data_IF_043695385460
#
_entry.id   IF_043695385460
#
_cell.length_a   1.000
_cell.length_b   1.000
_cell.length_c   1.000
_cell.angle_alpha   90.00
_cell.angle_beta   90.00
_cell.angle_gamma   90.00
#
_symmetry.space_group_name_H-M   'P 1'
#
loop_
_entity.id
_entity.type
_entity.pdbx_description
1 polymer ?
#
# COMPACT_ATOMS: atom_id res chain seq x y z
N UNK A 1 -5.28 22.18 13.71
CA UNK A 1 -5.86 20.99 12.71
C UNK A 1 -4.83 19.98 13.87
N UNK A 2 -5.14 18.75 14.14
CA UNK A 2 -4.30 17.67 13.99
C UNK A 2 -4.15 17.02 12.66
N UNK A 3 -3.16 16.90 12.10
CA UNK A 3 -2.87 16.63 10.34
C UNK A 3 -3.27 15.27 10.95
N UNK A 4 -4.42 14.83 9.83
CA UNK A 4 -4.54 13.11 9.71
C UNK A 4 -3.50 12.39 9.55
N UNK A 5 -2.90 11.45 10.42
CA UNK A 5 -2.10 10.86 10.72
C UNK A 5 -2.03 9.73 9.47
N UNK A 6 -1.06 9.76 8.46
CA UNK A 6 -0.78 9.35 7.61
C UNK A 6 -0.26 7.97 7.30
N UNK A 7 -0.68 6.29 6.98
CA UNK A 7 0.39 5.84 6.90
C UNK A 7 0.42 4.75 5.28
N UNK A 8 1.76 4.39 4.80
CA UNK A 8 2.08 3.47 4.05
C UNK A 8 1.75 2.08 4.40
N UNK A 9 0.94 1.63 3.31
CA UNK A 9 0.79 -0.30 4.05
C UNK A 9 1.48 -0.94 2.22
N UNK A 10 1.82 -1.63 2.72
CA UNK A 10 2.80 -2.21 1.72
C UNK A 10 1.99 -3.84 1.39
N UNK A 11 1.17 -4.34 0.45
CA UNK A 11 0.75 -5.67 0.22
C UNK A 11 1.23 -6.02 -0.93
N UNK A 12 1.05 -7.90 -0.79
CA UNK A 12 1.41 -8.91 -1.95
C UNK A 12 0.23 -9.47 -2.60
N UNK A 13 0.70 -9.42 -3.50
CA UNK A 13 -0.40 -9.93 -4.72
C UNK A 13 0.33 -11.13 -5.56
N UNK A 14 -0.30 -12.35 -4.91
CA UNK A 14 0.07 -13.52 -6.51
C UNK A 14 -0.67 -13.53 -7.35
N UNK A 15 -1.51 -13.26 -7.04
CA UNK A 15 -2.51 -12.95 -8.52
C UNK A 15 -2.55 -12.13 -9.33
N UNK A 16 -2.11 -12.44 -10.42
CA UNK A 16 -1.88 -10.39 -11.33
C UNK A 16 -2.58 -9.93 -11.46
N UNK A 17 -4.02 -10.75 -11.32
CA UNK A 17 -5.12 -10.00 -11.86
C UNK A 17 -5.56 -9.11 -10.93
N UNK A 18 -5.07 -9.28 -10.05
CA UNK A 18 -5.25 -7.87 -8.76
C UNK A 18 -4.33 -7.15 -8.82
N UNK A 19 -5.25 -5.67 -9.04
CA UNK A 19 -4.13 -4.48 -8.97
C UNK A 19 -5.05 -3.22 -8.41
N UNK A 20 -3.63 -2.67 -7.86
CA UNK A 20 -4.38 -1.32 -6.65
C UNK A 20 -5.71 -0.45 -7.07
N UNK A 21 -5.77 -0.37 -7.96
CA UNK A 21 -7.15 -0.13 -8.74
C UNK A 21 -8.46 -0.95 -8.00
N UNK A 22 -8.59 -1.97 -8.68
CA UNK A 22 -9.50 -3.36 -8.36
C UNK A 22 -9.68 -3.35 -7.23
N UNK A 23 -8.68 -3.38 -6.09
CA UNK A 23 -8.61 -3.21 -4.53
C UNK A 23 -9.44 -2.08 -4.25
N UNK A 24 -8.89 -0.90 -4.51
CA UNK A 24 -9.73 0.47 -4.24
C UNK A 24 -10.89 0.41 -4.46
N UNK A 25 -11.58 -0.46 -5.78
CA UNK A 25 -12.80 -0.30 -6.54
C UNK A 25 -13.46 -1.01 -5.34
N UNK A 26 -13.42 -2.93 -5.00
CA UNK A 26 -13.67 -3.57 -3.64
C UNK A 26 -13.65 -3.01 -2.25
N UNK A 27 -12.56 -2.23 -1.94
CA UNK A 27 -12.50 -1.27 -1.00
C UNK A 27 -13.86 -0.13 -0.77
N UNK A 28 -14.02 0.66 -2.15
CA UNK A 28 -15.27 1.19 -1.73
C UNK A 28 -16.56 -0.09 -2.26
N UNK A 29 -16.62 -0.31 -2.70
CA UNK A 29 -17.95 -1.62 -2.69
C UNK A 29 -17.94 -2.14 -1.35
N UNK A 30 -17.48 -2.42 -0.45
CA UNK A 30 -17.68 -3.13 0.86
C UNK A 30 -17.94 -2.14 1.77
N UNK A 31 -17.20 -1.06 2.01
CA UNK A 31 -17.11 -0.32 2.91
C UNK A 31 -17.91 1.30 2.70
N UNK A 32 -18.71 1.58 1.56
CA UNK A 32 -19.22 2.67 0.92
C UNK A 32 -18.35 3.36 0.46
N UNK A 33 -18.62 4.93 -0.34
CA UNK A 33 -18.33 5.73 -0.30
C UNK A 33 -17.96 6.65 0.54
N UNK A 34 -18.42 7.02 1.38
CA UNK A 34 -18.00 8.03 2.99
C UNK A 34 -16.90 7.25 3.23
N UNK A 35 -16.84 5.81 3.73
CA UNK A 35 -15.65 5.20 3.93
C UNK A 35 -13.84 6.07 3.28
N UNK A 36 -14.73 5.40 1.79
CA UNK A 36 -13.29 5.79 0.68
C UNK A 36 -12.72 6.85 0.92
N UNK A 37 -13.93 8.10 1.11
CA UNK A 37 -13.38 9.30 0.98
C UNK A 37 -12.63 9.75 2.42
N UNK A 38 -12.82 9.58 3.61
CA UNK A 38 -12.07 9.58 5.19
C UNK A 38 -10.80 8.84 4.69
N UNK A 39 -10.57 7.70 4.08
CA UNK A 39 -9.61 6.92 3.74
C UNK A 39 -8.42 7.91 2.97
N UNK A 40 -8.81 8.54 2.68
CA UNK A 40 -7.77 9.83 1.25
C UNK A 40 -6.54 8.43 0.75
N UNK A 41 -7.32 7.26 0.53
CA UNK A 41 -6.68 6.25 -0.49
C UNK A 41 -5.71 6.64 -1.20
N UNK A 42 -4.60 6.31 -1.38
CA UNK A 42 -3.71 7.16 -2.64
C UNK A 42 -2.98 5.69 -3.20
N UNK A 43 -2.49 5.34 -4.40
CA UNK A 43 -1.55 4.56 -4.78
C UNK A 43 -0.58 5.40 -4.71
N UNK A 44 0.51 4.58 -4.33
CA UNK A 44 1.80 5.04 -4.18
C UNK A 44 3.30 4.56 -5.37
N UNK A 45 3.02 2.95 -5.13
CA UNK A 45 3.67 2.38 -6.23
C UNK A 45 2.72 1.29 -6.05
N UNK A 46 2.98 0.68 -8.18
CA UNK A 46 2.35 -0.73 -8.02
C UNK A 46 3.10 -1.50 -8.60
N UNK A 47 3.53 -2.71 -8.66
CA UNK A 47 4.03 -3.83 -9.39
C UNK A 47 3.61 -4.61 -9.68
N UNK A 48 4.16 -6.08 -10.45
CA UNK A 48 3.37 -6.83 -11.00
C UNK A 48 3.13 -8.07 -9.52
N UNK A 49 3.52 -7.71 -8.48
CA UNK A 49 3.74 -8.47 -7.64
C UNK A 49 3.21 -8.31 -6.00
N UNK A 50 3.43 -6.53 -5.76
CA UNK A 50 3.26 -6.08 -4.61
C UNK A 50 2.24 -4.28 -5.16
N UNK A 51 1.84 -3.79 -4.47
CA UNK A 51 1.83 -2.36 -4.28
C UNK A 51 1.53 -1.48 -3.02
N UNK A 52 2.12 -0.60 -3.17
CA UNK A 52 2.32 0.23 -1.98
C UNK A 52 1.15 1.52 -1.70
N UNK A 53 -0.17 1.14 -1.19
CA UNK A 53 -0.75 2.78 -0.75
C UNK A 53 -0.41 3.21 0.70
N UNK A 54 -1.05 4.54 0.02
CA UNK A 54 -1.31 5.85 1.05
C UNK A 54 -2.83 5.91 1.58
N UNK A 55 -2.78 5.84 3.56
CA UNK A 55 -4.68 5.91 3.61
C UNK A 55 -4.28 6.88 5.29
N UNK A 56 -5.41 6.74 5.47
CA UNK A 56 -5.24 7.67 6.51
C UNK A 56 -5.19 6.43 7.77
N UNK A 57 -4.54 6.57 9.14
CA UNK A 57 -4.12 5.49 9.94
C UNK A 57 -5.37 4.83 10.42
N UNK A 58 -6.61 5.50 10.57
CA UNK A 58 -7.65 5.07 11.01
C UNK A 58 -8.16 4.37 10.31
N UNK A 59 -8.25 3.95 9.23
CA UNK A 59 -8.64 2.76 7.70
C UNK A 59 -7.31 1.83 8.09
N UNK A 60 -6.97 1.85 9.03
CA UNK A 60 -5.99 0.71 8.69
C UNK A 60 -6.87 -0.77 9.14
N UNK A 61 -7.29 -0.79 10.25
CA UNK A 61 -8.79 -1.89 10.43
C UNK A 61 -9.27 -2.36 8.86
N UNK A 62 -9.91 -1.48 8.57
CA UNK A 62 -11.02 -1.49 7.41
C UNK A 62 -9.67 -1.79 6.28
N UNK A 63 -8.70 -1.29 6.26
CA UNK A 63 -7.68 -1.79 4.99
C UNK A 63 -7.18 -3.48 4.84
N UNK A 64 -6.90 -3.38 6.27
CA UNK A 64 -6.66 -4.94 6.43
C UNK A 64 -7.92 -6.15 6.63
N UNK A 65 -9.01 -5.37 7.06
CA UNK A 65 -10.11 -6.37 6.34
C UNK A 65 -10.44 -6.87 5.10
N UNK A 66 -10.12 -5.62 4.52
CA UNK A 66 -10.35 -5.55 3.07
C UNK A 66 -9.38 -6.24 2.12
N UNK A 67 -8.04 -6.39 2.75
CA UNK A 67 -7.29 -7.25 1.98
C UNK A 67 -7.51 -8.64 2.72
N UNK A 68 -7.94 -9.29 3.52
CA UNK A 68 -8.24 -10.56 4.11
C UNK A 68 -9.58 -10.87 2.46
N UNK A 69 -10.79 -9.99 2.77
CA UNK A 69 -11.94 -10.34 2.33
C UNK A 69 -11.27 -10.81 0.66
N UNK A 70 -10.74 -9.58 0.21
CA UNK A 70 -10.10 -9.71 -1.11
C UNK A 70 -9.44 -10.59 -1.77
N UNK A 71 -8.39 -11.31 -0.46
CA UNK A 71 -7.16 -11.88 -0.70
C UNK A 71 -7.78 -13.31 -0.78
N UNK A 72 -9.06 -13.97 -0.14
CA UNK A 72 -9.54 -15.67 0.08
C UNK A 72 -9.55 -15.80 -1.14
N UNK A 73 -9.98 -15.11 -2.64
CA UNK A 73 -9.32 -15.48 -4.20
C UNK A 73 -8.20 -15.40 -4.53
N UNK A 74 -7.43 -14.87 -4.18
CA UNK A 74 -6.13 -14.48 -4.90
C UNK A 74 -4.84 -14.61 -4.26
N UNK A 75 -4.94 -15.04 -3.19
CA UNK A 75 -3.85 -14.87 -1.87
C UNK A 75 -3.06 -13.41 -1.63
N UNK A 76 -3.27 -12.03 -1.32
CA UNK A 76 -3.32 -10.75 -1.15
C UNK A 76 -3.32 -10.87 0.75
N UNK A 77 -2.16 -10.27 0.99
CA UNK A 77 -1.86 -9.89 2.03
C UNK A 77 -1.13 -8.74 2.59
N UNK A 78 -1.20 -8.30 3.62
CA UNK A 78 -0.37 -6.91 4.15
C UNK A 78 0.49 -7.62 5.16
N UNK A 79 1.61 -6.98 4.50
CA UNK A 79 3.04 -7.62 5.05
C UNK A 79 3.72 -6.78 6.22
N UNK A 80 3.56 -5.20 5.75
CA UNK A 80 4.18 -4.02 6.38
C UNK A 80 3.14 -2.93 6.57
N UNK A 81 3.18 -1.54 7.66
CA UNK A 81 2.72 -0.58 7.75
C UNK A 81 3.85 0.09 8.33
N UNK A 82 3.65 1.48 7.68
CA UNK A 82 4.84 2.61 8.50
C UNK A 82 4.08 3.49 8.03
N UNK A 83 5.01 4.77 8.80
CA UNK A 83 4.37 6.11 8.89
C UNK A 83 5.35 7.07 7.43
N UNK A 84 6.06 6.26 6.57
CA UNK A 84 6.62 6.64 5.75
C UNK A 84 7.31 5.21 4.82
N UNK A 85 7.57 5.54 3.57
CA UNK A 85 8.43 4.78 3.02
C UNK A 85 9.58 4.00 3.07
N UNK A 86 10.52 4.91 3.57
CA UNK A 86 11.89 4.59 4.33
C UNK A 86 11.65 3.51 5.53
N UNK A 87 10.30 3.86 6.15
CA UNK A 87 10.38 3.10 7.32
C UNK A 87 9.45 1.75 6.96
N UNK A 88 8.64 1.76 5.58
CA UNK A 88 8.56 -0.01 4.81
C UNK A 88 9.88 -0.24 4.66
N UNK A 89 10.29 0.26 3.69
CA UNK A 89 11.57 -0.33 3.76
C UNK A 89 12.51 -1.25 4.53
N UNK A 90 12.69 -0.52 5.76
CA UNK A 90 13.60 -0.92 7.48
C UNK A 90 12.66 -1.86 7.49
N UNK A 91 11.70 -2.06 7.59
CA UNK A 91 10.58 -3.14 8.48
C UNK A 91 10.54 -4.48 7.10
N UNK A 92 10.47 -3.90 6.21
CA UNK A 92 10.66 -4.97 5.39
C UNK A 92 11.83 -6.15 5.28
N UNK A 93 13.20 -5.25 5.35
CA UNK A 93 14.93 -5.70 5.30
C UNK A 93 14.57 -6.45 6.55
N UNK A 94 13.69 -6.45 7.84
CA UNK A 94 13.85 -7.16 8.93
C UNK A 94 13.12 -8.43 8.89
N UNK A 95 12.15 -8.45 7.90
CA UNK A 95 11.85 -9.84 7.61
C UNK A 95 11.84 -10.52 6.85
N UNK A 96 12.24 -12.08 7.00
CA UNK A 96 12.72 -12.69 6.22
C UNK A 96 11.68 -13.17 4.50
N UNK A 97 10.64 -12.56 4.95
CA UNK A 97 9.53 -12.92 3.34
C UNK A 97 9.65 -11.18 2.95
N UNK A 98 9.78 -10.50 3.36
CA UNK A 98 10.06 -9.15 2.99
C UNK A 98 11.36 -8.74 2.43
N UNK A 99 12.77 -9.69 2.70
CA UNK A 99 13.77 -9.31 2.11
C UNK A 99 13.63 -9.11 0.61
N UNK A 100 13.03 -9.87 -0.26
CA UNK A 100 12.47 -10.40 -1.82
C UNK A 100 11.72 -9.15 -2.42
N UNK A 101 11.31 -7.93 -1.81
CA UNK A 101 10.56 -7.19 -1.78
C UNK A 101 11.65 -5.47 -1.58
N UNK A 102 12.81 -5.20 -0.91
CA UNK A 102 13.22 -4.39 -0.45
C UNK A 102 14.07 -3.63 -1.32
N UNK A 103 14.82 -4.53 -2.72
CA UNK A 103 15.28 -4.42 -3.43
C UNK A 103 14.73 -3.13 -5.10
N UNK A 104 13.33 -4.10 -5.14
CA UNK A 104 12.31 -3.52 -5.95
C UNK A 104 11.92 -2.13 -5.52
N UNK A 105 11.58 -2.08 -4.29
CA UNK A 105 10.84 -0.49 -3.40
C UNK A 105 12.11 0.35 -3.44
N UNK A 106 13.17 -0.22 -3.02
CA UNK A 106 14.21 1.08 -2.84
C UNK A 106 14.48 1.81 -4.09
N UNK A 107 14.38 0.98 -5.63
CA UNK A 107 14.89 1.32 -6.63
C UNK A 107 13.64 2.66 -7.46
N UNK A 108 12.30 2.00 -7.29
CA UNK A 108 11.35 2.64 -7.51
C UNK A 108 11.09 4.01 -6.37
N UNK A 109 11.34 3.79 -5.66
CA UNK A 109 11.65 5.31 -4.14
C UNK A 109 12.85 5.79 -5.02
N UNK A 110 13.77 5.53 -5.15
CA UNK A 110 15.12 6.50 -6.02
C UNK A 110 14.62 7.13 -7.43
N UNK A 111 14.05 6.23 -7.91
CA UNK A 111 13.75 6.17 -9.43
C UNK A 111 12.21 8.09 -9.04
N UNK A 112 11.36 7.95 -8.38
CA UNK A 112 10.81 8.82 -8.27
C UNK A 112 11.37 9.73 -7.53
N UNK A 113 11.78 9.81 -6.72
CA UNK A 113 12.62 10.97 -5.77
C UNK A 113 13.62 11.81 -6.95
N UNK A 114 14.09 10.99 -7.91
CA UNK A 114 15.04 11.56 -8.81
C UNK A 114 13.86 12.66 -10.11
N UNK A 115 13.16 11.74 -10.34
CA UNK A 115 12.12 12.78 -11.53
C UNK A 115 11.55 13.85 -10.67
N UNK A 116 11.20 13.84 -9.65
CA UNK A 116 10.46 15.50 -8.76
C UNK A 116 11.71 16.41 -8.41
N UNK A 117 12.97 16.20 -8.49
CA UNK A 117 13.93 16.86 -8.64
C UNK A 117 14.17 17.36 -9.72
N UNK A 118 14.13 16.54 -11.01
CA UNK A 118 14.10 17.31 -12.10
C UNK A 118 12.77 18.06 -12.67
N UNK A 119 11.77 18.51 -12.30
CA UNK A 119 10.13 18.67 -12.44
C UNK A 119 10.33 20.16 -11.27
N UNK A 120 11.25 20.83 -11.10
CA UNK A 120 11.11 21.87 -10.21
C UNK A 120 12.17 22.86 -10.74
#
# INVERSE_FOLDING_TARGET
>A
MKHDKRRYVFIVKYNNKINARSYALFFKQTFGEIMMSKCLFKIIYEEKTWFVLRVSHMCLPHVRSATVIYGMPGDLYTLVVSGSIRGLIRSLESRSEGKIYVEQLRQVYRAQKRRFIQTQ
#
